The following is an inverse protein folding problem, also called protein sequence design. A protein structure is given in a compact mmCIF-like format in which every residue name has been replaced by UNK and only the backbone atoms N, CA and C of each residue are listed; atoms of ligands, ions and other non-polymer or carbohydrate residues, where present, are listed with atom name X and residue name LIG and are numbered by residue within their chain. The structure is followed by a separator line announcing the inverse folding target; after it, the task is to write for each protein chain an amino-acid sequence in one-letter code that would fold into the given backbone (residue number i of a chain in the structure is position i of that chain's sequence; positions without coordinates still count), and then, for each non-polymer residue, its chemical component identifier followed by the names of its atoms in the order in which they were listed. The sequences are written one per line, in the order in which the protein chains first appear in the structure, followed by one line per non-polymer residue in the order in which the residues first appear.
data_IF_905818442993
#
_entry.id   IF_905818442993
#
_cell.length_a   1.000
_cell.length_b   1.000
_cell.length_c   1.000
_cell.angle_alpha   90.00
_cell.angle_beta   90.00
_cell.angle_gamma   90.00
#
_symmetry.space_group_name_H-M   'P 1'
#
loop_
_entity.id
_entity.type
_entity.pdbx_description
1 polymer ?
#
# COMPACT_ATOMS: atom_id res chain seq x y z
N UNK A 1 -24.48 3.69 14.72
CA UNK A 1 -23.74 4.33 13.84
C UNK A 1 -23.40 3.34 12.25
N UNK A 2 -23.33 3.86 11.04
CA UNK A 2 -23.18 3.22 9.80
C UNK A 2 -21.94 2.72 9.68
N UNK A 3 -21.67 1.38 9.14
CA UNK A 3 -20.48 1.12 8.88
C UNK A 3 -19.31 1.65 8.39
N UNK A 4 -18.13 1.74 8.73
CA UNK A 4 -17.19 1.89 7.87
C UNK A 4 -16.84 1.48 6.59
N UNK A 5 -16.93 2.26 5.61
CA UNK A 5 -16.66 1.71 4.21
C UNK A 5 -14.92 1.37 3.82
N UNK A 6 -14.38 0.20 3.51
CA UNK A 6 -13.05 -0.44 3.23
C UNK A 6 -13.18 -0.30 1.81
N UNK A 7 -12.51 0.74 1.08
CA UNK A 7 -12.38 0.91 -0.29
C UNK A 7 -10.86 1.14 -1.02
N UNK A 8 -10.77 0.62 -2.17
CA UNK A 8 -8.98 0.94 -2.77
C UNK A 8 -8.52 -0.04 -3.33
N UNK A 9 -7.01 0.30 -3.26
CA UNK A 9 -6.56 -0.31 -4.48
C UNK A 9 -5.90 -1.91 -3.46
N UNK A 10 -5.27 -2.76 -3.63
CA UNK A 10 -4.88 -4.09 -2.84
C UNK A 10 -4.65 -4.42 -1.59
N UNK A 11 -3.99 -3.61 -0.92
CA UNK A 11 -4.32 -3.78 0.05
C UNK A 11 -5.35 -3.77 1.16
N UNK A 12 -6.56 -3.31 0.53
CA UNK A 12 -7.66 -3.88 0.80
C UNK A 12 -8.23 -4.83 1.70
N UNK A 13 -7.71 -6.62 1.17
CA UNK A 13 -7.75 -7.51 0.71
C UNK A 13 -6.95 -8.37 1.97
N UNK A 14 -6.47 -7.26 2.54
CA UNK A 14 -5.58 -7.52 4.45
C UNK A 14 -6.93 -7.36 5.30
N UNK A 15 -7.50 -6.37 4.81
CA UNK A 15 -8.47 -6.02 4.84
C UNK A 15 -9.80 -6.73 5.59
N UNK A 16 -10.11 -7.77 4.62
CA UNK A 16 -10.93 -8.67 4.55
C UNK A 16 -12.19 -8.08 3.64
N UNK A 17 -11.40 -6.91 2.56
CA UNK A 17 -12.60 -6.96 1.42
C UNK A 17 -12.92 -8.10 0.79
N UNK A 18 -13.87 -8.42 0.10
CA UNK A 18 -14.18 -9.50 -0.85
C UNK A 18 -14.05 -9.08 -2.45
N UNK A 19 -13.73 -9.89 -3.13
CA UNK A 19 -13.36 -9.36 -4.57
C UNK A 19 -14.89 -9.20 -5.00
N UNK A 20 -15.35 -10.43 -4.74
CA UNK A 20 -17.13 -10.28 -5.42
C UNK A 20 -17.11 -10.71 -6.72
N UNK A 21 -18.52 -10.46 -7.29
CA UNK A 21 -18.18 -11.62 -8.70
C UNK A 21 -18.23 -10.31 -9.94
N UNK A 22 -17.03 -10.55 -10.26
CA UNK A 22 -16.14 -9.16 -11.65
C UNK A 22 -17.39 -9.37 -12.84
N UNK A 23 -18.08 -10.31 -13.09
CA UNK A 23 -19.39 -9.64 -13.92
C UNK A 23 -20.51 -8.92 -13.56
N UNK A 24 -20.42 -8.28 -11.97
CA UNK A 24 -21.29 -7.28 -11.40
C UNK A 24 -20.57 -6.14 -10.85
N UNK A 25 -21.67 -5.15 -10.81
CA UNK A 25 -21.42 -3.68 -10.48
C UNK A 25 -21.25 -3.98 -9.02
N UNK A 26 -19.50 -3.15 -8.98
CA UNK A 26 -19.25 -2.81 -7.73
C UNK A 26 -20.34 -2.63 -6.52
N UNK A 27 -20.38 -3.73 -5.26
CA UNK A 27 -21.30 -3.00 -4.26
C UNK A 27 -20.42 -2.90 -2.95
N UNK A 28 -21.42 -2.82 -1.83
CA UNK A 28 -21.08 -3.19 -0.34
C UNK A 28 -21.31 -4.43 0.16
N UNK A 29 -19.67 -5.16 0.15
CA UNK A 29 -20.35 -7.00 0.85
C UNK A 29 -19.94 -6.36 2.57
N UNK A 30 -19.87 -7.27 2.91
CA UNK A 30 -19.34 -7.82 4.46
C UNK A 30 -18.19 -8.40 4.11
N UNK A 31 -17.12 -8.15 5.06
CA UNK A 31 -15.68 -8.39 5.12
C UNK A 31 -15.81 -9.91 5.22
N UNK A 32 -14.58 -10.57 4.73
CA UNK A 32 -14.62 -11.87 5.64
C UNK A 32 -12.86 -11.98 6.00
N UNK A 33 -12.25 -12.38 7.48
CA UNK A 33 -13.75 -12.81 8.31
C UNK A 33 -14.80 -11.45 8.26
N UNK A 34 -15.75 -11.66 8.74
CA UNK A 34 -16.96 -10.60 9.30
C UNK A 34 -16.46 -9.74 10.60
N UNK A 35 -16.82 -8.33 10.26
CA UNK A 35 -16.99 -7.34 11.15
C UNK A 35 -18.01 -6.37 10.81
N UNK A 36 -18.72 -6.54 11.76
CA UNK A 36 -20.22 -5.58 11.34
C UNK A 36 -19.77 -3.84 11.55
N UNK A 37 -18.69 -3.16 12.27
CA UNK A 37 -18.24 -2.33 12.19
C UNK A 37 -18.16 -2.02 10.21
N UNK A 38 -17.49 -2.44 9.95
CA UNK A 38 -16.95 -2.17 8.36
C UNK A 38 -17.89 -3.31 7.29
N UNK A 39 -17.84 -2.63 5.96
CA UNK A 39 -18.63 -3.37 4.81
C UNK A 39 -17.38 -2.94 3.93
N UNK A 40 -16.46 -3.74 2.55
CA UNK A 40 -16.29 -3.60 1.73
C UNK A 40 -16.74 -3.37 0.14
N UNK A 41 -16.09 -2.33 -0.24
CA UNK A 41 -16.56 -2.25 -1.66
C UNK A 41 -15.84 -3.26 -2.52
N UNK A 42 -16.27 -4.00 -2.95
CA UNK A 42 -15.95 -5.46 -4.17
C UNK A 42 -15.92 -4.84 -5.18
N UNK A 43 -15.70 -5.55 -6.54
CA UNK A 43 -14.98 -5.75 -7.36
C UNK A 43 -13.40 -4.96 -7.32
N UNK A 44 -13.31 -4.72 -8.47
CA UNK A 44 -11.48 -4.22 -9.04
C UNK A 44 -11.55 -2.49 -9.37
N UNK A 45 -10.46 -1.83 -8.53
CA UNK A 45 -9.98 -0.95 -8.48
C UNK A 45 -9.23 -0.40 -9.34
N UNK A 46 -8.80 -1.51 -10.94
CA UNK A 46 -8.13 -1.22 -12.05
C UNK A 46 -9.59 -0.39 -12.71
N UNK A 47 -10.69 -0.77 -12.55
CA UNK A 47 -11.98 -0.32 -13.33
C UNK A 47 -12.86 1.37 -12.96
N UNK A 48 -12.64 2.02 -13.75
CA UNK A 48 -13.29 3.68 -13.47
C UNK A 48 -14.49 3.27 -12.89
N UNK A 49 -15.47 2.42 -13.26
CA UNK A 49 -17.00 2.31 -12.49
C UNK A 49 -16.72 1.72 -11.04
N UNK A 50 -15.36 1.13 -10.56
CA UNK A 50 -15.12 1.15 -9.08
C UNK A 50 -15.57 2.52 -8.03
N UNK A 51 -14.29 2.90 -8.89
CA UNK A 51 -14.05 4.69 -8.18
C UNK A 51 -15.76 5.61 -8.19
N UNK A 52 -15.95 5.21 -9.53
CA UNK A 52 -17.62 5.87 -9.49
C UNK A 52 -18.54 5.29 -9.01
N UNK A 53 -18.64 4.30 -8.31
CA UNK A 53 -19.71 3.61 -7.11
C UNK A 53 -19.06 4.37 -5.73
N UNK A 54 -17.83 4.44 -5.56
CA UNK A 54 -17.20 4.20 -4.05
C UNK A 54 -17.91 6.28 -3.60
N UNK A 55 -17.75 7.36 -5.29
CA UNK A 55 -18.05 8.32 -5.17
C UNK A 55 -19.75 8.53 -4.88
N UNK A 56 -20.28 7.77 -5.61
CA UNK A 56 -21.50 7.45 -5.52
C UNK A 56 -22.06 7.27 -4.04
N UNK A 57 -21.45 6.18 -3.70
CA UNK A 57 -22.11 5.55 -1.68
C UNK A 57 -21.38 6.49 -0.74
N UNK A 58 -20.78 7.66 -1.45
CA UNK A 58 -19.97 8.52 -0.33
C UNK A 58 -20.57 9.07 0.76
N UNK A 59 -21.93 10.07 -0.17
CA UNK A 59 -22.67 10.96 0.69
C UNK A 59 -23.16 10.45 2.64
N UNK A 60 -22.91 10.93 3.60
CA UNK A 60 -22.84 10.87 4.51
C UNK A 60 -22.50 9.26 5.22
N UNK A 61 -20.93 8.92 4.33
CA UNK A 61 -20.81 7.89 4.81
C UNK A 61 -18.96 7.91 5.42
N UNK A 62 -18.69 7.39 6.79
CA UNK A 62 -17.41 7.14 7.43
C UNK A 62 -16.30 6.39 6.19
N UNK A 63 -15.17 6.47 5.34
CA UNK A 63 -14.82 5.76 4.37
C UNK A 63 -13.10 5.46 4.44
N UNK A 64 -12.92 4.43 4.56
CA UNK A 64 -11.42 4.28 4.70
C UNK A 64 -10.44 4.00 3.59
N UNK A 65 -9.72 4.70 3.07
CA UNK A 65 -9.70 4.58 1.16
C UNK A 65 -7.93 3.73 1.54
N UNK A 66 -7.92 2.90 0.79
CA UNK A 66 -6.31 2.61 0.93
C UNK A 66 -6.42 2.82 -1.19
N UNK A 67 -4.48 3.26 -0.68
CA UNK A 67 -4.12 3.82 -1.95
C UNK A 67 -2.85 3.30 -2.29
N UNK A 68 -2.79 2.58 -3.61
CA UNK A 68 -1.11 2.60 -4.33
C UNK A 68 -0.37 2.20 -3.40
N UNK A 69 -0.39 1.46 -2.10
CA UNK A 69 0.88 1.62 -1.00
C UNK A 69 1.43 0.76 -1.00
N UNK A 70 2.20 -0.12 -2.44
CA UNK A 70 3.04 -0.92 -3.13
C UNK A 70 3.66 -0.67 -4.01
N UNK A 71 3.76 0.96 -4.46
CA UNK A 71 4.53 1.22 -5.46
C UNK A 71 6.16 1.37 -5.54
N UNK A 72 6.04 1.25 -3.83
CA UNK A 72 7.83 0.78 -4.42
C UNK A 72 8.13 -0.62 -4.03
N UNK A 73 7.54 -1.66 -4.14
CA UNK A 73 7.88 -2.98 -4.58
C UNK A 73 7.39 -3.34 -6.29
N UNK A 74 6.45 -2.60 -6.65
CA UNK A 74 6.64 -2.46 -8.21
C UNK A 74 7.46 -1.88 -9.04
N UNK A 75 7.69 -0.74 -8.63
CA UNK A 75 9.24 -0.14 -9.26
C UNK A 75 10.65 -0.37 -8.73
N UNK A 76 10.64 -1.32 -7.06
CA UNK A 76 12.17 -1.26 -7.14
C UNK A 76 12.21 -3.03 -6.30
N UNK A 77 11.16 -3.54 -6.40
CA UNK A 77 11.31 -4.64 -6.01
C UNK A 77 12.93 -5.71 -6.01
N UNK A 78 12.92 -5.62 -7.16
CA UNK A 78 14.03 -5.80 -7.92
C UNK A 78 15.16 -5.02 -7.81
N UNK A 79 16.41 -4.94 -7.85
CA UNK A 79 16.82 -4.27 -7.86
C UNK A 79 18.11 -4.30 -9.17
N UNK A 80 18.06 -2.70 -9.32
CA UNK A 80 18.25 -2.05 -10.71
C UNK A 80 20.09 -2.32 -10.60
N UNK A 81 20.70 -1.53 -11.92
CA UNK A 81 22.21 -1.64 -12.29
C UNK A 81 22.01 -0.29 -12.75
N UNK A 82 23.11 1.00 -11.65
CA UNK A 82 23.87 0.63 -10.69
C UNK A 82 22.84 0.51 -9.57
N UNK A 83 23.53 -0.10 -8.42
CA UNK A 83 22.53 -0.19 -7.02
C UNK A 83 22.71 1.32 -6.49
N UNK A 84 21.51 1.24 -5.88
CA UNK A 84 21.34 2.57 -5.44
C UNK A 84 20.95 2.36 -3.66
N UNK A 85 21.24 3.63 -2.77
CA UNK A 85 19.96 3.70 -1.72
C UNK A 85 20.16 5.19 -1.43
N UNK A 86 19.49 5.79 -0.22
CA UNK A 86 19.45 7.26 -0.06
C UNK A 86 19.70 7.18 1.62
N UNK A 87 19.41 8.75 1.81
CA UNK A 87 19.04 9.51 3.07
C UNK A 87 17.65 9.35 3.19
N UNK A 88 17.04 9.41 4.39
CA UNK A 88 15.91 9.32 4.59
C UNK A 88 15.59 10.38 5.39
N UNK A 89 15.34 11.17 5.84
CA UNK A 89 15.11 12.96 6.62
C UNK A 89 14.52 11.83 8.00
N UNK A 90 13.08 11.01 7.93
CA UNK A 90 13.03 10.60 8.94
C UNK A 90 13.10 9.31 9.19
N UNK A 91 14.24 8.82 8.89
CA UNK A 91 14.81 7.67 9.30
C UNK A 91 16.42 7.74 9.27
N UNK A 92 17.01 8.78 10.16
CA UNK A 92 18.44 9.06 10.06
C UNK A 92 19.06 7.99 10.54
N UNK A 93 18.80 7.48 11.78
CA UNK A 93 19.35 6.21 12.33
C UNK A 93 19.75 4.59 10.74
N UNK A 94 18.85 4.68 10.21
CA UNK A 94 19.42 3.58 8.56
C UNK A 94 20.48 3.96 8.26
N UNK A 95 21.79 2.98 8.27
CA UNK A 95 22.55 3.52 7.39
C UNK A 95 22.49 3.45 6.12
N UNK A 96 22.97 3.66 5.38
CA UNK A 96 23.29 3.58 3.78
C UNK A 96 24.59 2.77 3.57
N UNK A 97 24.12 1.67 2.79
CA UNK A 97 24.59 0.32 2.18
C UNK A 97 25.96 0.62 1.42
N UNK A 98 27.28 0.05 1.94
CA UNK A 98 28.50 0.31 0.96
C UNK A 98 28.31 0.09 -0.35
N UNK A 99 28.89 0.99 -1.13
CA UNK A 99 28.94 0.31 -2.58
C UNK A 99 27.90 0.62 -3.30
N UNK A 100 26.76 1.23 -2.94
CA UNK A 100 25.82 2.43 -3.74
C UNK A 100 26.10 3.55 -4.02
N UNK A 101 25.50 3.96 -5.23
CA UNK A 101 25.09 4.90 -5.83
C UNK A 101 24.03 5.49 -5.06
N UNK A 102 24.43 6.93 -3.91
CA UNK A 102 23.53 7.67 -2.89
C UNK A 102 22.64 8.33 -4.14
N UNK A 103 21.15 8.60 -4.40
CA UNK A 103 20.56 9.00 -4.74
C UNK A 103 19.78 10.46 -3.99
N UNK A 104 19.28 11.58 -3.98
CA UNK A 104 18.59 12.31 -3.35
C UNK A 104 17.48 11.34 -3.14
N UNK A 105 16.76 12.15 -1.77
CA UNK A 105 15.16 11.78 -1.56
C UNK A 105 13.84 12.06 -2.55
N UNK A 106 14.29 13.29 -2.72
CA UNK A 106 13.78 14.12 -4.45
C UNK A 106 13.57 13.84 -5.48
N UNK A 107 14.50 12.52 -5.84
CA UNK A 107 14.40 12.33 -7.29
C UNK A 107 13.63 10.81 -6.99
N UNK A 108 13.51 10.06 -5.28
CA UNK A 108 12.55 8.85 -5.21
C UNK A 108 11.25 9.20 -5.12
N UNK A 109 10.65 11.09 -4.60
CA UNK A 109 9.83 11.54 -4.64
C UNK A 109 8.86 11.69 -5.77
N UNK A 110 9.97 12.05 -6.63
CA UNK A 110 9.47 12.00 -8.52
C UNK A 110 9.10 11.05 -8.36
N UNK A 111 9.55 9.83 -8.28
CA UNK A 111 9.11 8.17 -9.27
C UNK A 111 7.52 8.48 -8.60
N UNK A 112 7.16 8.88 -7.95
CA UNK A 112 5.56 8.63 -6.98
C UNK A 112 5.10 9.25 -7.45
N UNK A 113 5.21 11.02 -8.07
CA UNK A 113 4.70 11.85 -8.40
C UNK A 113 3.03 11.54 -9.38
N UNK A 114 3.31 10.74 -9.90
CA UNK A 114 1.97 10.19 -10.99
C UNK A 114 1.40 9.35 -9.66
N UNK A 115 1.42 8.40 -9.27
CA UNK A 115 0.31 8.14 -7.29
C UNK A 115 -0.05 9.51 -6.76
N UNK A 116 1.01 9.89 -6.51
CA UNK A 116 0.11 11.31 -5.44
C UNK A 116 -0.48 12.53 -6.59
N UNK A 117 -0.22 12.48 -7.79
CA UNK A 117 -1.53 13.06 -8.80
C UNK A 117 -2.46 12.32 -8.68
N UNK A 118 -2.57 11.19 -8.82
CA UNK A 118 -3.61 10.04 -8.82
C UNK A 118 -4.56 10.26 -7.75
N UNK A 119 -4.00 9.94 -6.58
CA UNK A 119 -4.93 10.78 -5.22
C UNK A 119 -4.92 11.69 -4.78
N UNK A 120 -4.55 13.22 -5.85
CA UNK A 120 -4.82 14.17 -5.02
C UNK A 120 -6.82 14.45 -6.15
N UNK A 121 -6.05 13.75 -7.59
CA UNK A 121 -7.19 13.94 -8.44
C UNK A 121 -8.61 13.16 -7.26
N UNK A 122 -8.47 12.12 -7.13
CA UNK A 122 -9.54 11.07 -6.42
C UNK A 122 -9.86 11.95 -5.47
N UNK A 123 -9.16 12.09 -4.40
CA UNK A 123 -9.69 12.88 -3.03
C UNK A 123 -10.11 14.59 -2.99
N UNK A 124 -10.40 15.36 -4.61
CA UNK A 124 -10.75 16.23 -4.85
C UNK A 124 -12.15 15.95 -4.78
N UNK A 125 -11.80 14.76 -6.18
CA UNK A 125 -13.47 14.27 -6.51
C UNK A 125 -14.49 13.42 -5.16
N UNK A 126 -13.85 13.00 -4.38
CA UNK A 126 -14.46 12.16 -3.50
C UNK A 126 -14.85 13.35 -2.45
N UNK A 127 -13.95 14.44 -1.69
CA UNK A 127 -14.85 15.27 -1.18
C UNK A 127 -15.74 16.21 -1.62
N UNK A 128 -15.68 15.98 -2.48
CA UNK A 128 -17.04 16.92 -3.12
C UNK A 128 -18.30 16.27 -3.04
N UNK A 129 -18.41 14.67 -3.15
CA UNK A 129 -19.51 14.16 -2.43
C UNK A 129 -20.25 14.04 -1.00
N UNK A 130 -19.23 14.81 -0.14
CA UNK A 130 -19.71 15.02 1.18
C UNK A 130 -19.74 13.99 2.19
N UNK A 131 -18.56 13.09 2.00
CA UNK A 131 -18.47 11.71 3.03
C UNK A 131 -18.81 12.31 4.68
N UNK A 132 -19.06 11.47 5.40
CA UNK A 132 -19.46 11.90 6.68
C UNK A 132 -17.81 11.86 7.33
N UNK A 133 -17.38 11.38 6.76
CA UNK A 133 -15.32 11.13 7.23
C UNK A 133 -14.76 10.20 6.09
N UNK A 134 -13.44 10.74 6.02
CA UNK A 134 -12.56 10.01 4.89
C UNK A 134 -11.40 10.23 5.68
N UNK A 135 -10.71 9.21 5.77
CA UNK A 135 -8.84 8.37 6.23
C UNK A 135 -8.11 7.88 4.96
N UNK A 136 -7.27 8.05 4.94
CA UNK A 136 -6.44 7.16 3.86
C UNK A 136 -5.67 6.02 4.85
N UNK A 137 -5.79 4.96 4.56
CA UNK A 137 -5.22 3.72 4.93
C UNK A 137 -3.76 3.67 4.72
N UNK A 138 -3.04 3.92 6.03
CA UNK A 138 -1.46 3.47 6.04
C UNK A 138 -0.85 2.00 5.65
N UNK A 139 -0.13 1.90 4.05
CA UNK A 139 0.46 0.55 3.55
C UNK A 139 1.23 0.09 4.57
N UNK A 140 1.33 -1.77 5.13
CA UNK A 140 1.94 -2.71 5.56
C UNK A 140 3.80 -2.29 5.17
N UNK A 141 4.17 -2.53 6.09
CA UNK A 141 5.99 -2.31 5.45
C UNK A 141 6.26 -3.07 5.03
N UNK A 142 7.57 -3.05 4.38
CA UNK A 142 8.00 -4.24 3.66
C UNK A 142 8.26 -5.18 4.56
N UNK A 143 8.44 -6.38 3.47
CA UNK A 143 8.77 -7.77 4.05
C UNK A 143 10.81 -7.73 4.10
N UNK A 144 10.72 -8.51 5.44
CA UNK A 144 12.43 -8.13 5.38
C UNK A 144 13.56 -9.95 5.05
N UNK A 145 12.57 -10.55 4.99
CA UNK A 145 13.53 -12.02 4.42
C UNK A 145 13.96 -12.27 3.28
N UNK A 146 14.74 -12.08 2.62
CA UNK A 146 15.15 -12.23 1.31
C UNK A 146 14.96 -13.96 0.77
N UNK A 147 15.39 -14.25 1.70
CA UNK A 147 15.10 -16.27 1.16
C UNK A 147 13.94 -16.63 0.74
N UNK A 148 12.85 -16.17 1.86
CA UNK A 148 11.46 -16.39 1.79
C UNK A 148 10.44 -15.59 0.95
N UNK A 149 11.50 -14.19 0.44
CA UNK A 149 10.45 -13.53 -0.61
C UNK A 149 10.85 -13.84 -1.80
N UNK A 150 11.80 -14.40 -2.16
CA UNK A 150 12.77 -15.32 -3.21
C UNK A 150 11.78 -16.56 -3.35
N UNK A 151 11.46 -17.16 -2.36
CA UNK A 151 10.51 -18.45 -2.57
C UNK A 151 9.40 -18.14 -3.18
N UNK A 152 8.64 -17.20 -2.48
CA UNK A 152 7.67 -16.88 -2.79
C UNK A 152 7.27 -16.15 -4.28
N UNK A 153 7.94 -14.82 -4.55
CA UNK A 153 8.38 -14.68 -5.95
C UNK A 153 8.65 -15.90 -7.10
N UNK A 154 9.11 -17.05 -6.21
CA UNK A 154 9.80 -18.27 -7.60
C UNK A 154 10.57 -17.29 -8.03
N UNK A 155 12.00 -16.43 -8.13
CA UNK A 155 12.56 -15.81 -8.74
C UNK A 155 13.52 -16.60 -9.99
N UNK A 156 13.45 -17.97 -9.53
CA UNK A 156 13.90 -18.62 -10.87
C UNK A 156 12.89 -19.13 -11.73
N UNK A 157 12.26 -18.87 -11.86
CA UNK A 157 10.58 -19.11 -12.36
C UNK A 157 10.05 -17.40 -12.92
N UNK A 158 10.08 -16.44 -12.17
CA UNK A 158 9.62 -15.16 -12.37
C UNK A 158 10.06 -14.47 -13.71
N UNK A 159 9.62 -15.66 -14.49
CA UNK A 159 10.47 -15.04 -16.21
C UNK A 159 10.01 -13.53 -16.60
N UNK A 160 11.33 -13.14 -16.76
CA UNK A 160 11.39 -12.17 -18.31
C UNK A 160 10.77 -10.82 -18.35
N UNK A 161 9.45 -11.01 -17.78
CA UNK A 161 8.23 -9.87 -18.36
C UNK A 161 8.67 -8.76 -17.47
N UNK A 162 8.78 -9.26 -16.03
CA UNK A 162 8.60 -8.18 -14.98
C UNK A 162 10.03 -7.55 -15.59
N UNK A 163 10.82 -8.52 -15.46
CA UNK A 163 12.48 -8.06 -15.86
C UNK A 163 12.53 -7.19 -17.14
N UNK A 164 12.21 -7.54 -17.90
CA UNK A 164 12.26 -6.88 -19.59
C UNK A 164 11.32 -5.62 -19.30
N UNK A 165 10.19 -5.39 -18.35
CA UNK A 165 9.02 -4.39 -18.38
C UNK A 165 10.10 -3.26 -17.23
N UNK A 166 11.30 -3.52 -16.80
CA UNK A 166 11.90 -2.63 -15.95
C UNK A 166 13.51 -2.75 -16.22
N UNK A 167 13.86 -3.29 -17.15
CA UNK A 167 15.48 -3.37 -18.46
C UNK A 167 16.50 -3.72 -17.49
N UNK A 168 15.92 -5.06 -16.92
CA UNK A 168 17.16 -5.41 -15.97
C UNK A 168 17.11 -7.15 -16.91
N UNK A 169 17.87 -7.37 -16.64
CA UNK A 169 18.94 -9.04 -17.17
C UNK A 169 18.43 -9.89 -15.74
N UNK A 170 17.72 -10.99 -16.83
CA UNK A 170 16.51 -12.12 -16.25
C UNK A 170 17.34 -12.49 -15.43
N UNK A 171 18.93 -13.50 -16.05
CA UNK A 171 20.16 -14.08 -15.24
C UNK A 171 20.51 -13.29 -13.94
N UNK A 172 20.49 -11.98 -13.57
CA UNK A 172 21.28 -11.38 -12.68
C UNK A 172 19.97 -10.67 -11.70
N UNK A 173 18.62 -11.43 -11.58
CA UNK A 173 17.60 -10.35 -11.00
C UNK A 173 17.79 -10.76 -8.95
N UNK A 174 18.37 -9.91 -8.67
CA UNK A 174 18.06 -9.93 -7.07
C UNK A 174 17.33 -9.08 -6.23
N UNK A 175 16.73 -9.33 -5.54
CA UNK A 175 15.85 -8.21 -4.73
C UNK A 175 16.69 -6.97 -4.18
N UNK A 176 16.13 -5.97 -4.24
CA UNK A 176 16.57 -4.50 -3.45
C UNK A 176 16.56 -5.35 -2.06
N UNK A 177 17.51 -5.25 -1.11
CA UNK A 177 17.57 -5.23 0.11
C UNK A 177 16.61 -4.50 0.77
N UNK A 178 16.00 -5.35 2.07
CA UNK A 178 15.22 -4.56 2.94
C UNK A 178 14.88 -3.20 3.47
N UNK A 179 16.51 -2.64 3.95
CA UNK A 179 16.41 -1.50 4.59
C UNK A 179 16.32 -0.45 3.70
N UNK A 180 16.42 -0.91 2.28
CA UNK A 180 16.38 -0.03 1.03
C UNK A 180 15.16 0.30 0.63
N UNK A 181 13.98 -0.98 0.90
CA UNK A 181 12.77 -0.83 0.20
C UNK A 181 11.98 -0.28 1.58
N UNK A 182 12.59 -0.16 2.90
CA UNK A 182 11.66 0.16 4.12
C UNK A 182 12.01 1.85 4.11
N UNK A 183 13.30 2.26 3.53
CA UNK A 183 13.53 3.67 3.05
C UNK A 183 12.80 3.74 1.55
N UNK A 184 12.51 3.24 0.83
CA UNK A 184 11.59 3.66 -0.11
C UNK A 184 10.17 3.23 0.03
N UNK A 185 10.17 2.69 0.65
CA UNK A 185 8.32 2.66 1.45
C UNK A 185 8.20 3.85 2.04
N UNK A 186 8.81 4.13 3.02
CA UNK A 186 8.41 5.62 3.84
C UNK A 186 8.46 6.85 3.13
N UNK A 187 9.50 6.57 1.95
CA UNK A 187 9.13 7.56 1.08
C UNK A 187 7.97 8.18 0.20
N UNK A 188 7.71 6.81 -0.07
CA UNK A 188 5.81 6.39 -0.95
C UNK A 188 4.80 7.15 0.32
N UNK A 189 4.72 6.27 1.94
CA UNK A 189 3.96 6.91 2.85
C UNK A 189 3.58 8.50 3.06
N UNK A 190 5.21 8.54 2.95
CA UNK A 190 5.25 10.50 3.35
C UNK A 190 4.52 11.01 2.14
N UNK A 191 4.85 10.87 0.82
CA UNK A 191 4.43 11.12 0.03
C UNK A 191 3.07 11.23 0.09
N UNK A 192 2.32 9.99 -0.08
CA UNK A 192 1.05 9.85 0.38
C UNK A 192 0.62 10.79 1.42
N UNK A 193 1.08 10.81 2.72
CA UNK A 193 0.43 11.78 3.41
C UNK A 193 0.48 12.59 3.17
N UNK A 194 1.24 13.42 2.67
CA UNK A 194 1.50 15.02 2.11
C UNK A 194 0.34 15.20 1.36
N UNK A 195 0.29 14.13 -0.05
CA UNK A 195 -1.30 14.84 -0.35
C UNK A 195 -2.68 14.91 0.25
N UNK A 196 -2.64 13.60 1.34
CA UNK A 196 -3.94 13.48 1.99
C UNK A 196 -4.06 15.01 2.86
N UNK A 197 -2.95 15.24 3.82
CA UNK A 197 -3.11 16.68 4.45
C UNK A 197 -3.79 17.67 3.84
N UNK A 198 -3.03 18.11 2.29
CA UNK A 198 -3.27 19.00 1.50
C UNK A 198 -5.51 18.90 1.10
N UNK A 199 -5.81 17.80 1.66
CA UNK A 199 -7.13 17.75 1.52
C UNK A 199 -7.96 17.88 2.62
N UNK A 200 -7.11 17.97 3.79
CA UNK A 200 -7.68 17.36 5.11
C UNK A 200 -8.27 16.43 5.12
N UNK A 201 -7.71 15.24 4.72
CA UNK A 201 -7.77 13.79 4.93
C UNK A 201 -6.75 12.98 6.15
N UNK A 202 -7.36 13.06 6.86
CA UNK A 202 -5.88 12.09 8.05
C UNK A 202 -5.70 10.64 7.53
N UNK A 203 -4.65 10.50 8.24
CA UNK A 203 -3.66 9.48 7.94
C UNK A 203 -3.62 8.58 8.95
N UNK A 204 -4.04 7.18 8.83
CA UNK A 204 -4.22 5.96 10.11
C UNK A 204 -2.81 5.42 9.08
N UNK A 205 -1.97 5.09 9.88
CA UNK A 205 -0.67 4.76 9.94
C UNK A 205 -0.77 3.60 9.97
N UNK A 206 0.16 2.29 9.49
CA UNK A 206 0.39 0.87 9.27
C UNK A 206 0.52 0.82 10.92
N UNK A 207 0.02 -0.15 11.93
CA UNK A 207 -0.27 -0.29 13.56
C UNK A 207 1.46 -0.83 13.65
N UNK A 208 1.70 0.16 15.04
CA UNK A 208 3.15 -0.09 15.23
C UNK A 208 3.38 -2.01 15.85
N UNK A 209 2.25 -2.27 16.63
CA UNK A 209 2.55 -3.59 16.72
C UNK A 209 2.61 -5.11 15.53
N UNK A 210 2.63 -4.37 14.24
CA UNK A 210 2.63 -5.36 13.06
C UNK A 210 4.81 -5.35 12.60
N UNK A 211 5.63 -4.51 12.92
CA UNK A 211 6.30 -4.31 12.82
C UNK A 211 7.61 -5.45 13.30
N UNK A 212 8.21 -5.18 13.12
CA UNK A 212 9.56 -6.38 13.44
C UNK A 212 10.81 -5.04 13.85
N UNK A 213 12.08 -5.86 14.74
CA UNK A 213 12.98 -4.76 15.44
C UNK A 213 13.35 -3.84 14.28
N UNK A 214 13.73 -3.94 12.99
CA UNK A 214 14.26 -4.12 12.36
C UNK A 214 13.12 -2.55 11.31
N UNK A 215 12.09 -2.37 11.66
CA UNK A 215 11.10 -1.21 11.01
C UNK A 215 10.51 -1.92 9.94
N UNK A 216 10.85 -3.34 9.43
CA UNK A 216 9.89 -4.32 8.27
C UNK A 216 8.27 -5.01 9.27
N UNK A 217 7.44 -5.56 8.20
CA UNK A 217 6.56 -6.35 8.59
C UNK A 217 7.35 -7.80 9.15
N UNK A 218 6.29 -7.90 10.63
CA UNK A 218 6.76 -8.91 11.07
C UNK A 218 6.22 -10.40 10.40
N UNK A 219 6.68 -11.57 10.48
CA UNK A 219 6.79 -12.79 9.89
C UNK A 219 5.32 -12.98 9.74
N UNK A 220 4.48 -12.94 10.98
CA UNK A 220 2.90 -13.34 11.48
C UNK A 220 2.05 -12.83 10.97
N UNK A 221 2.72 -11.39 10.24
CA UNK A 221 1.79 -10.66 9.44
C UNK A 221 1.90 -10.64 7.70
N UNK A 222 2.72 -11.87 7.40
CA UNK A 222 3.02 -12.40 5.60
C UNK A 222 1.73 -13.03 5.42
N UNK A 223 1.12 -12.66 4.16
CA UNK A 223 0.28 -13.07 3.25
C UNK A 223 1.59 -14.19 2.70
N UNK A 224 0.59 -15.20 1.81
CA UNK A 224 1.58 -15.91 0.85
C UNK A 224 1.49 -15.42 -0.62
N UNK A 225 1.95 -14.37 -0.49
CA UNK A 225 2.57 -13.77 -1.51
C UNK A 225 3.39 -12.88 -1.08
N UNK A 226 4.47 -12.11 -2.62
CA UNK A 226 5.25 -11.31 -2.16
C UNK A 226 5.29 -10.05 -1.68
N UNK A 227 3.71 -9.35 -1.55
CA UNK A 227 3.64 -7.62 -1.49
C UNK A 227 2.62 -7.89 -0.43
N UNK A 228 1.80 -8.38 -0.29
CA UNK A 228 0.63 -8.63 0.42
C UNK A 228 0.43 -8.78 2.07
N UNK A 229 0.23 -7.86 3.17
CA UNK A 229 -0.13 -8.80 4.73
C UNK A 229 -1.38 -9.10 4.50
N UNK A 230 -1.20 -10.27 5.53
CA UNK A 230 -2.90 -11.45 5.81
C UNK A 230 -3.83 -10.69 6.90
N UNK A 231 -4.67 -11.42 6.77
CA UNK A 231 -5.84 -11.16 7.52
C UNK A 231 -5.50 -10.95 8.88
N UNK A 232 -4.59 -11.03 10.01
CA UNK A 232 -3.84 -10.86 11.41
C UNK A 232 -3.64 -9.41 11.10
N UNK A 233 -2.90 -8.93 10.23
CA UNK A 233 -2.71 -7.42 9.56
C UNK A 233 -3.65 -7.03 9.93
N UNK A 234 -4.70 -7.31 8.36
CA UNK A 234 -6.07 -6.68 8.89
C UNK A 234 -7.25 -6.54 9.99
N UNK A 235 -6.77 -7.32 10.97
CA UNK A 235 -7.77 -7.58 12.51
C UNK A 235 -6.81 -6.02 12.79
N UNK A 236 -5.41 -6.11 12.98
CA UNK A 236 -5.25 -4.75 13.80
C UNK A 236 -5.28 -3.13 12.83
N UNK A 237 -5.65 -3.18 11.86
CA UNK A 237 -5.86 -2.11 11.20
C UNK A 237 -6.91 -1.47 11.30
N UNK A 238 -7.97 -2.76 11.42
CA UNK A 238 -9.30 -2.27 11.43
C UNK A 238 -9.82 -2.05 12.54
N UNK A 239 -9.15 -2.16 13.81
CA UNK A 239 -9.03 -2.10 14.91
C UNK A 239 -8.63 -0.38 14.97
N UNK A 240 -7.26 -0.02 14.50
CA UNK A 240 -7.03 1.09 14.24
C UNK A 240 -8.21 2.15 14.10
N UNK A 241 -8.56 1.86 12.71
CA UNK A 241 -9.75 2.21 11.70
C UNK A 241 -10.91 2.56 12.79
N UNK A 242 -11.39 1.41 13.79
CA UNK A 242 -12.54 1.76 14.51
C UNK A 242 -12.42 2.78 15.13
N UNK A 243 -11.03 3.02 15.68
CA UNK A 243 -11.20 3.66 16.88
C UNK A 243 -10.86 5.31 16.32
N UNK A 244 -10.70 5.42 15.37
CA UNK A 244 -10.00 6.50 14.78
C UNK A 244 -12.07 7.02 14.45
N UNK A 245 -12.72 6.13 14.26
CA UNK A 245 -13.63 6.97 13.80
C UNK A 245 -15.13 6.96 15.20
N UNK A 246 -14.36 7.09 16.39
CA UNK A 246 -15.40 7.10 17.47
C UNK A 246 -14.99 7.98 18.09
#
# INVERSE_FOLDING_TARGET
MSPIVLAGHSHRKALGVVRGDRTRAPDLLPLEPADPRFLGLSGGPKQAVYWDRLCALAPGRRIALAWEGNRYNDAFLLQGEPAFDLFVAELPHLPVLPDRVIVPERAVRERFAETASGLAAFLERLSAQEPAGLVLVGAPPPKADTARLTALLGIGAYDAKLAAANGLDPDRLTLTPASVRLKLWHVEQTVLRCVAERFGCPVVPAPEACFDGAGCLHTDYWAEDATHANAAYGALMRERLANHFT
#
